data_IF_980000402481
#
_entry.id   IF_980000402481
#
_cell.length_a   1.000
_cell.length_b   1.000
_cell.length_c   1.000
_cell.angle_alpha   90.00
_cell.angle_beta   90.00
_cell.angle_gamma   90.00
#
_symmetry.space_group_name_H-M   'P 1'
#
loop_
_entity.id
_entity.type
_entity.pdbx_description
1 polymer ?
#
# COMPACT_ATOMS: atom_id res chain seq x y z
N UNK A 1 -1.46 -14.70 -7.33
CA UNK A 1 -0.47 -15.95 -7.93
C UNK A 1 -0.96 -16.08 -9.57
N UNK A 2 -0.19 -15.54 -10.75
CA UNK A 2 -0.16 -15.59 -12.09
C UNK A 2 0.02 -14.10 -12.76
N UNK A 3 -1.66 -13.51 -12.59
CA UNK A 3 -1.00 -11.81 -12.88
C UNK A 3 -2.00 -11.10 -11.99
N UNK A 4 -2.14 -12.02 -10.57
CA UNK A 4 -3.17 -11.56 -9.38
C UNK A 4 -2.25 -10.93 -8.44
N UNK A 5 -2.12 -9.67 -8.23
CA UNK A 5 -1.33 -9.44 -6.58
C UNK A 5 -2.74 -9.71 -5.09
N UNK A 6 -1.81 -10.55 -4.58
CA UNK A 6 -2.55 -10.73 -3.51
C UNK A 6 -1.89 -9.80 -2.21
N UNK A 7 -2.33 -9.58 -1.37
CA UNK A 7 -1.88 -8.63 -0.33
C UNK A 7 -2.57 -9.38 1.02
N UNK A 8 -1.81 -9.58 1.99
CA UNK A 8 -2.31 -9.47 3.31
C UNK A 8 -2.32 -8.51 4.22
N UNK A 9 -2.74 -7.75 4.33
CA UNK A 9 -3.07 -6.07 4.83
C UNK A 9 -3.42 -6.38 6.41
N UNK A 10 -3.79 -7.61 7.09
CA UNK A 10 -4.31 -7.52 8.14
C UNK A 10 -6.21 -7.35 8.57
N UNK A 11 -6.77 -7.49 7.37
CA UNK A 11 -7.70 -8.17 7.18
C UNK A 11 -8.15 -9.98 6.99
N UNK A 12 -9.61 -10.58 7.99
CA UNK A 12 -9.79 -11.82 8.03
C UNK A 12 -9.31 -12.49 6.62
N UNK A 13 -9.19 -12.10 5.77
CA UNK A 13 -9.41 -12.71 3.96
C UNK A 13 -8.26 -11.95 3.24
N UNK A 14 -7.70 -12.47 2.32
CA UNK A 14 -6.76 -12.02 1.24
C UNK A 14 -7.39 -10.80 0.65
N UNK A 15 -6.54 -9.88 0.18
CA UNK A 15 -6.75 -8.51 -0.47
C UNK A 15 -6.55 -9.38 -2.25
N UNK A 16 -6.92 -9.60 -3.21
CA UNK A 16 -6.62 -9.85 -4.41
C UNK A 16 -7.05 -8.59 -5.61
N UNK A 17 -6.07 -8.04 -5.85
CA UNK A 17 -6.19 -7.30 -6.70
C UNK A 17 -5.72 -7.62 -8.17
N UNK A 18 -6.44 -7.69 -9.67
CA UNK A 18 -5.81 -8.25 -10.80
C UNK A 18 -5.13 -7.26 -11.48
N UNK A 19 -4.09 -7.57 -12.18
CA UNK A 19 -3.46 -6.66 -13.52
C UNK A 19 -4.76 -6.18 -14.52
N UNK A 20 -4.87 -4.65 -14.26
CA UNK A 20 -5.24 -4.25 -15.39
C UNK A 20 -4.28 -4.30 -16.50
N UNK A 21 -4.97 -4.13 -18.03
CA UNK A 21 -4.75 -3.88 -19.02
C UNK A 21 -3.63 -2.96 -19.44
N UNK A 22 -2.34 -3.86 -19.74
CA UNK A 22 -1.23 -3.36 -19.60
C UNK A 22 -0.27 -2.76 -18.53
N UNK A 23 -0.65 -3.20 -17.72
CA UNK A 23 0.51 -3.04 -16.17
C UNK A 23 0.87 -4.12 -16.01
N UNK A 24 2.35 -4.01 -15.37
CA UNK A 24 3.24 -4.78 -14.71
C UNK A 24 3.01 -5.02 -13.80
N UNK A 25 2.85 -5.99 -12.22
CA UNK A 25 3.18 -5.99 -11.37
C UNK A 25 4.44 -6.68 -10.53
N UNK A 26 5.43 -5.81 -10.21
CA UNK A 26 6.76 -6.71 -9.38
C UNK A 26 6.56 -6.72 -8.25
N UNK A 27 6.74 -7.83 -7.26
CA UNK A 27 6.91 -7.74 -6.01
C UNK A 27 8.37 -8.43 -5.32
N UNK A 28 9.35 -7.29 -5.86
CA UNK A 28 10.66 -7.46 -5.54
C UNK A 28 11.20 -8.26 -3.98
N UNK A 29 9.94 -7.69 -3.04
CA UNK A 29 10.19 -8.29 -1.35
C UNK A 29 8.79 -7.88 -1.14
N UNK A 30 8.17 -8.77 -0.02
CA UNK A 30 6.76 -8.93 0.86
C UNK A 30 6.56 -7.16 0.89
N UNK A 31 7.41 -6.31 1.31
CA UNK A 31 6.76 -4.63 1.78
C UNK A 31 7.11 -4.27 0.75
N UNK A 32 7.29 -4.18 -0.79
CA UNK A 32 7.49 -3.28 -2.02
C UNK A 32 7.42 -4.13 -3.04
N UNK A 33 6.13 -3.26 -3.96
CA UNK A 33 5.58 -3.62 -4.90
C UNK A 33 5.79 -2.47 -5.81
N UNK A 34 6.45 -2.93 -7.14
CA UNK A 34 6.87 -2.18 -8.31
C UNK A 34 5.50 -1.97 -9.51
N UNK A 35 5.16 -1.12 -9.34
CA UNK A 35 4.05 -1.15 -10.44
C UNK A 35 4.34 -0.80 -11.79
N UNK A 36 4.79 -0.84 -12.49
CA UNK A 36 4.74 -0.59 -14.54
C UNK A 36 4.28 -0.94 -15.40
N UNK A 37 4.10 0.22 -16.56
CA UNK A 37 2.85 -0.09 -17.26
C UNK A 37 3.23 1.11 -18.73
N UNK A 38 3.10 1.26 -19.60
CA UNK A 38 2.87 1.94 -20.72
C UNK A 38 2.29 3.00 -20.62
N UNK A 39 0.89 2.87 -19.99
CA UNK A 39 0.26 4.42 -19.54
C UNK A 39 0.08 5.31 -18.20
N UNK A 40 0.62 6.06 -17.87
CA UNK A 40 0.70 6.87 -16.81
C UNK A 40 -0.35 6.63 -16.03
N UNK A 41 -1.54 7.68 -16.72
CA UNK A 41 -2.86 7.60 -16.19
C UNK A 41 -3.08 6.08 -15.47
N UNK A 42 -3.52 5.11 -15.88
CA UNK A 42 -3.74 4.03 -15.70
C UNK A 42 -2.80 3.73 -14.68
N UNK A 43 -1.37 3.85 -14.37
CA UNK A 43 -0.01 3.49 -13.82
C UNK A 43 -0.66 3.73 -12.42
N UNK A 44 -1.01 5.27 -12.58
CA UNK A 44 -1.34 6.40 -11.36
C UNK A 44 -2.66 5.36 -10.19
N UNK A 45 -3.80 5.51 -11.55
CA UNK A 45 -5.09 4.80 -10.94
C UNK A 45 -4.86 3.54 -9.98
N UNK A 46 -4.00 2.77 -10.77
CA UNK A 46 -4.24 1.50 -10.02
C UNK A 46 -2.91 1.33 -8.93
N UNK A 47 -2.21 2.32 -8.75
CA UNK A 47 -1.28 2.50 -7.56
C UNK A 47 -2.02 3.27 -6.18
N UNK A 48 -2.61 4.63 -7.07
CA UNK A 48 -4.02 5.05 -5.66
C UNK A 48 -4.70 3.79 -5.41
N UNK A 49 -5.35 2.70 -6.47
CA UNK A 49 -6.36 1.92 -5.66
C UNK A 49 -5.93 0.75 -4.69
N UNK A 50 -4.41 0.61 -4.95
CA UNK A 50 -3.96 -0.40 -3.92
C UNK A 50 -3.73 0.51 -2.38
N UNK A 51 -2.88 1.51 -3.03
CA UNK A 51 -3.10 2.34 -1.65
C UNK A 51 -4.09 2.76 -0.85
N UNK A 52 -5.64 2.82 -1.42
CA UNK A 52 -6.75 2.92 -0.89
C UNK A 52 -7.32 1.99 -0.02
N UNK A 53 -6.91 0.22 -0.72
CA UNK A 53 -7.31 -0.55 0.73
C UNK A 53 -6.63 -0.49 2.08
N UNK A 54 -5.28 0.09 2.10
CA UNK A 54 -5.12 0.23 3.74
C UNK A 54 -4.33 1.62 3.35
N UNK A 55 -4.77 3.01 3.31
CA UNK A 55 -4.00 3.82 3.79
C UNK A 55 -2.56 3.73 4.92
N UNK A 56 -1.93 4.93 4.98
CA UNK A 56 -1.14 4.60 5.60
C UNK A 56 -1.62 5.53 7.42
N UNK A 57 -1.63 4.84 8.53
CA UNK A 57 -2.20 5.36 9.69
C UNK A 57 -1.59 7.07 10.06
N UNK A 58 -1.92 7.96 10.43
CA UNK A 58 -1.33 8.73 10.84
C UNK A 58 -0.28 8.79 12.56
N UNK A 59 -0.98 7.71 13.54
CA UNK A 59 -0.01 7.28 14.77
C UNK A 59 1.13 6.92 14.19
N UNK A 60 1.08 5.18 13.60
CA UNK A 60 2.24 4.31 13.63
C UNK A 60 2.88 4.23 11.89
N UNK A 61 2.05 5.15 11.40
CA UNK A 61 2.70 4.84 9.47
C UNK A 61 2.23 3.51 9.05
N UNK A 62 1.93 2.44 9.72
CA UNK A 62 1.05 1.72 9.32
C UNK A 62 0.04 1.36 8.15
N UNK A 63 0.72 0.74 6.78
CA UNK A 63 -0.33 0.89 5.52
C UNK A 63 0.27 0.99 4.38
N UNK A 64 0.11 1.05 3.34
CA UNK A 64 0.62 1.22 1.95
C UNK A 64 1.15 3.04 1.81
N UNK A 65 1.94 3.13 1.32
CA UNK A 65 2.36 4.18 1.25
C UNK A 65 3.56 4.16 0.24
N UNK A 66 3.47 5.46 -1.11
CA UNK A 66 4.38 5.92 -1.98
C UNK A 66 5.94 6.23 -1.35
N UNK A 67 7.05 5.83 -2.31
CA UNK A 67 8.30 5.66 -1.48
C UNK A 67 8.47 7.21 -1.89
N UNK A 68 9.39 7.88 -0.36
CA UNK A 68 9.34 8.52 0.32
C UNK A 68 8.22 9.43 0.50
N UNK A 69 6.63 8.85 0.69
CA UNK A 69 6.02 9.83 1.21
C UNK A 69 6.31 10.31 2.49
N UNK A 70 5.73 11.35 3.18
CA UNK A 70 5.99 12.05 4.19
C UNK A 70 4.48 11.94 5.00
N UNK A 71 4.09 10.89 5.97
CA UNK A 71 3.43 10.59 6.81
C UNK A 71 3.48 11.42 8.03
N UNK A 72 2.31 12.41 8.11
CA UNK A 72 2.14 13.03 9.62
C UNK A 72 2.16 12.06 10.58
N UNK A 73 2.94 12.30 11.66
CA UNK A 73 2.50 11.12 12.96
C UNK A 73 2.72 12.21 13.73
N UNK A 74 1.04 12.14 14.19
CA UNK A 74 0.45 12.05 15.03
C UNK A 74 1.32 11.51 16.61
N UNK A 75 1.24 12.40 17.90
CA UNK A 75 1.55 11.70 18.85
C UNK A 75 -0.07 10.61 19.43
N UNK A 76 0.57 9.16 19.75
CA UNK A 76 -0.58 8.55 20.21
C UNK A 76 -0.46 8.25 21.39
N UNK A 77 -1.38 7.42 22.15
CA UNK A 77 -1.75 7.68 23.25
C UNK A 77 -1.32 8.55 24.45
N UNK A 78 -1.51 9.89 24.38
CA UNK A 78 -1.29 10.60 25.56
C UNK A 78 -0.86 10.11 26.87
N UNK A 79 -0.25 8.89 27.10
CA UNK A 79 -0.18 8.48 28.56
C UNK A 79 1.10 9.90 29.13
N UNK A 80 0.12 10.28 30.22
CA UNK A 80 0.48 11.29 31.32
C UNK A 80 1.04 9.93 32.16
N UNK A 81 1.82 9.85 32.32
CA UNK A 81 2.27 8.61 32.81
C UNK A 81 2.18 7.20 32.58
N UNK A 82 4.30 6.94 32.77
CA UNK A 82 4.70 5.86 33.53
C UNK A 82 6.21 6.68 33.42
N UNK A 83 6.80 6.75 34.79
CA UNK A 83 8.28 7.39 35.34
C UNK A 83 8.98 6.19 34.47
#
# INVERSE_FOLDING_TARGET
>A
QGKDLVMTLGFSHQVIMSEGNGITIDVPSPSKIVISGYDKQAVGQFAAEVRAKRPPEPYKGKGIRYVGEYVIRKEGKAGKGKK
#
